data_IF_066066112751
#
_entry.id   IF_066066112751
#
_cell.length_a   1.000
_cell.length_b   1.000
_cell.length_c   1.000
_cell.angle_alpha   90.00
_cell.angle_beta   90.00
_cell.angle_gamma   90.00
#
_symmetry.space_group_name_H-M   'P 1'
#
loop_
_entity.id
_entity.type
_entity.pdbx_description
1 polymer ?
#
# COMPACT_ATOMS: atom_id res chain seq x y z
N UNK A 1 -0.85 -12.49 -18.25
CA UNK A 1 -0.84 -12.63 -16.42
C UNK A 1 -0.43 -11.27 -16.50
N UNK A 2 -1.18 -10.13 -16.35
CA UNK A 2 -1.41 -8.19 -15.57
C UNK A 2 -2.64 -8.10 -14.97
N UNK A 3 -2.95 -9.17 -13.95
CA UNK A 3 -3.80 -9.13 -12.99
C UNK A 3 -3.22 -9.30 -11.01
N UNK A 4 -1.89 -9.53 -11.38
CA UNK A 4 -1.36 -9.82 -10.13
C UNK A 4 -0.89 -8.28 -9.17
N UNK A 5 -0.77 -7.44 -9.55
CA UNK A 5 0.04 -6.07 -8.91
C UNK A 5 -1.11 -5.45 -7.97
N UNK A 6 -2.33 -5.99 -7.92
CA UNK A 6 -3.40 -5.01 -7.16
C UNK A 6 -3.37 -5.71 -5.49
N UNK A 7 -2.26 -6.47 -4.63
CA UNK A 7 -2.47 -7.18 -3.54
C UNK A 7 -1.45 -7.22 -2.89
N UNK A 8 -0.05 -6.46 -3.58
CA UNK A 8 1.06 -6.34 -2.67
C UNK A 8 1.44 -5.41 -1.47
N UNK A 9 0.46 -4.66 -1.29
CA UNK A 9 0.33 -3.31 -0.20
C UNK A 9 -0.23 -4.12 0.54
N UNK A 10 -1.93 -5.36 0.74
CA UNK A 10 -2.13 -5.40 2.05
C UNK A 10 -1.53 -7.05 1.90
N UNK A 11 -1.43 -6.52 3.50
CA UNK A 11 -0.33 -7.67 3.96
C UNK A 11 -0.69 -8.96 3.59
N UNK A 12 0.19 -10.04 3.28
CA UNK A 12 -0.30 -11.82 2.93
C UNK A 12 -0.45 -12.12 4.75
N UNK A 13 -1.54 -12.39 4.99
CA UNK A 13 -1.67 -13.27 6.28
C UNK A 13 -2.06 -14.37 5.77
N UNK A 14 -0.72 -15.36 5.51
CA UNK A 14 -1.09 -16.74 5.05
C UNK A 14 -1.11 -17.39 6.00
N UNK A 15 -1.99 -18.08 6.43
CA UNK A 15 -2.21 -18.65 7.76
C UNK A 15 -1.78 -20.19 6.84
N UNK A 16 -1.01 -20.93 6.48
CA UNK A 16 -0.27 -22.18 6.72
C UNK A 16 -1.29 -22.68 7.68
N UNK A 17 -2.31 -23.79 6.94
CA UNK A 17 -3.37 -24.59 7.29
C UNK A 17 -2.62 -25.89 6.71
N UNK A 18 -1.91 -26.69 7.84
CA UNK A 18 -1.36 -28.19 7.46
C UNK A 18 -2.50 -29.05 7.37
N UNK A 19 -3.23 -29.25 5.94
CA UNK A 19 -4.63 -30.17 5.81
C UNK A 19 -4.24 -31.36 5.21
N UNK A 20 -4.43 -32.25 6.36
CA UNK A 20 -4.25 -33.62 5.68
C UNK A 20 -5.00 -33.98 4.09
N UNK A 21 -3.71 -34.94 3.25
CA UNK A 21 -4.52 -35.52 2.12
C UNK A 21 -5.25 -36.85 2.22
N UNK A 22 -6.93 -36.62 2.32
CA UNK A 22 -8.13 -37.67 2.86
C UNK A 22 -8.84 -37.45 0.93
N UNK A 23 -8.51 -38.07 0.31
CA UNK A 23 -9.40 -38.71 -1.51
C UNK A 23 -10.50 -39.00 -0.53
N UNK A 24 -11.53 -38.70 -1.40
CA UNK A 24 -12.98 -38.70 -1.31
C UNK A 24 -13.84 -38.38 -2.54
N UNK A 25 -13.38 -39.96 -3.67
CA UNK A 25 -14.45 -39.97 -4.71
C UNK A 25 -15.48 -39.81 -4.43
N UNK A 26 -16.50 -38.27 -4.74
CA UNK A 26 -17.84 -38.60 -4.93
C UNK A 26 -18.02 -37.90 -6.25
N UNK A 27 -18.75 -39.09 -6.84
CA UNK A 27 -19.49 -38.20 -8.29
C UNK A 27 -21.14 -37.41 -7.72
N UNK A 28 -20.79 -36.14 -8.51
CA UNK A 28 -22.21 -35.33 -8.01
C UNK A 28 -22.55 -34.88 -9.38
N UNK A 29 -24.04 -36.16 -9.78
CA UNK A 29 -24.98 -35.38 -11.19
C UNK A 29 -25.47 -34.37 -11.23
N UNK A 30 -25.40 -33.56 -12.20
CA UNK A 30 -26.15 -31.83 -12.18
C UNK A 30 -27.68 -32.33 -11.88
N UNK A 31 -28.51 -31.91 -11.04
CA UNK A 31 -29.86 -31.33 -10.92
C UNK A 31 -29.92 -30.21 -11.10
N UNK A 32 -30.97 -29.66 -12.19
CA UNK A 32 -31.88 -28.91 -12.76
C UNK A 32 -32.07 -27.58 -11.26
N UNK A 33 -31.96 -26.87 -11.40
CA UNK A 33 -32.74 -25.58 -10.16
C UNK A 33 -33.18 -24.57 -11.46
N UNK A 34 -34.26 -24.49 -11.98
CA UNK A 34 -34.99 -23.18 -12.34
C UNK A 34 -35.16 -22.29 -11.09
N UNK A 35 -35.10 -21.08 -11.69
CA UNK A 35 -35.73 -19.90 -11.26
C UNK A 35 -36.81 -19.54 -11.38
N UNK A 36 -37.65 -18.94 -10.01
CA UNK A 36 -38.78 -18.33 -10.01
C UNK A 36 -38.99 -17.36 -10.71
N UNK A 37 -39.53 -16.70 -11.52
CA UNK A 37 -40.46 -15.67 -11.70
C UNK A 37 -40.32 -14.65 -10.89
N UNK A 38 -39.77 -13.42 -10.66
CA UNK A 38 -40.23 -12.35 -10.22
C UNK A 38 -41.52 -11.20 -10.34
N UNK A 39 -41.70 -10.46 -9.35
CA UNK A 39 -42.78 -9.82 -10.29
C UNK A 39 -42.70 -8.10 -10.69
N UNK A 40 -43.20 -8.08 -11.73
CA UNK A 40 -43.21 -6.59 -12.24
C UNK A 40 -43.58 -5.80 -11.57
N UNK A 41 -43.47 -4.06 -11.24
CA UNK A 41 -43.92 -3.18 -10.93
C UNK A 41 -43.87 -2.18 -11.66
N UNK A 42 -45.25 -2.14 -12.28
CA UNK A 42 -45.64 -0.68 -12.90
C UNK A 42 -45.68 0.55 -12.36
N UNK A 43 -45.14 1.30 -13.27
CA UNK A 43 -44.87 3.09 -13.11
C UNK A 43 -46.34 3.69 -12.61
N UNK A 44 -46.11 4.68 -11.90
CA UNK A 44 -47.22 5.94 -11.66
C UNK A 44 -46.32 6.87 -11.73
N UNK A 45 -46.39 8.25 -12.13
CA UNK A 45 -46.26 9.67 -12.14
C UNK A 45 -47.23 10.50 -11.16
N UNK A 46 -46.97 10.93 -10.45
CA UNK A 46 -47.55 11.92 -9.62
C UNK A 46 -46.68 13.22 -9.25
N UNK A 47 -47.32 14.69 -10.12
CA UNK A 47 -46.95 15.80 -10.13
C UNK A 47 -47.65 16.78 -8.69
N UNK A 48 -46.99 17.26 -8.35
CA UNK A 48 -46.78 19.02 -7.58
C UNK A 48 -46.09 20.15 -7.61
N UNK A 49 -46.21 20.78 -8.37
CA UNK A 49 -46.09 22.17 -8.22
C UNK A 49 -47.46 22.56 -7.11
N UNK A 50 -47.53 23.50 -6.45
CA UNK A 50 -46.88 24.83 -6.47
C UNK A 50 -46.09 25.88 -5.49
N UNK A 51 -45.88 26.86 -6.06
CA UNK A 51 -46.16 28.26 -5.00
C UNK A 51 -45.20 28.89 -4.65
N UNK A 52 -44.71 30.28 -4.99
CA UNK A 52 -44.32 31.79 -4.68
C UNK A 52 -44.77 31.73 -3.49
N UNK A 53 -43.81 32.92 -2.78
CA UNK A 53 -43.72 34.54 -2.43
C UNK A 53 -42.30 34.94 -1.88
N UNK A 54 -42.40 35.99 -2.30
CA UNK A 54 -41.59 37.13 -1.51
C UNK A 54 -40.20 37.20 -0.84
N UNK A 55 -39.12 38.04 -1.37
CA UNK A 55 -39.59 39.16 -1.35
C UNK A 55 -39.59 40.11 -0.04
N UNK A 56 -37.27 39.91 0.49
CA UNK A 56 -36.90 40.76 1.38
C UNK A 56 -35.93 41.96 1.04
N UNK A 57 -35.88 42.91 1.16
CA UNK A 57 -35.02 44.25 0.71
C UNK A 57 -33.71 43.55 1.65
N UNK A 58 -32.45 43.73 0.51
CA UNK A 58 -31.07 43.81 1.11
C UNK A 58 -30.75 45.06 0.80
N UNK A 59 -30.50 45.88 2.35
CA UNK A 59 -29.76 46.93 2.48
C UNK A 59 -28.67 47.01 2.52
N UNK A 60 -27.80 48.37 1.11
CA UNK A 60 -26.57 49.00 1.21
C UNK A 60 -25.87 48.67 2.19
N UNK A 61 -24.93 48.33 3.26
CA UNK A 61 -23.65 48.24 4.04
C UNK A 61 -22.71 47.16 4.25
N UNK A 62 -21.73 47.25 4.37
CA UNK A 62 -20.72 48.34 4.52
C UNK A 62 -19.28 47.97 3.67
N UNK A 63 -18.30 48.76 3.40
CA UNK A 63 -16.98 48.92 3.20
C UNK A 63 -16.39 47.35 4.01
N UNK A 64 -15.99 46.04 3.17
CA UNK A 64 -15.12 44.92 3.41
C UNK A 64 -13.83 45.39 2.95
N UNK A 65 -13.34 45.49 3.96
CA UNK A 65 -11.67 45.93 4.12
C UNK A 65 -10.95 44.73 3.06
N UNK A 66 -10.26 45.10 1.87
CA UNK A 66 -9.70 44.00 1.44
C UNK A 66 -8.95 42.81 1.87
N UNK A 67 -9.21 41.54 1.83
CA UNK A 67 -8.92 40.48 2.63
C UNK A 67 -7.28 40.68 2.29
N UNK A 68 -6.58 41.02 3.95
CA UNK A 68 -5.40 40.97 3.83
C UNK A 68 -4.47 39.77 3.61
N UNK A 69 -3.19 39.86 2.35
CA UNK A 69 -2.48 39.00 1.71
C UNK A 69 -2.36 37.49 2.61
N UNK A 70 -2.75 36.75 2.44
CA UNK A 70 -2.43 35.52 3.20
C UNK A 70 -0.63 35.68 3.28
N UNK A 71 -0.62 35.63 4.67
CA UNK A 71 1.37 35.93 4.75
C UNK A 71 1.98 34.23 4.47
N UNK A 72 2.48 34.51 3.67
CA UNK A 72 3.41 33.60 3.62
C UNK A 72 3.38 31.68 3.50
N UNK A 73 2.95 31.65 3.15
CA UNK A 73 3.41 30.20 3.30
C UNK A 73 4.77 30.13 2.58
N UNK A 74 5.76 30.25 4.16
CA UNK A 74 7.17 29.62 4.07
C UNK A 74 7.60 28.66 2.71
N UNK A 75 8.63 28.43 2.48
CA UNK A 75 8.93 27.42 1.07
C UNK A 75 8.46 26.38 1.65
N UNK A 76 8.24 25.59 0.90
CA UNK A 76 7.46 24.45 0.79
C UNK A 76 8.49 23.24 1.56
N UNK A 77 8.63 22.90 3.22
CA UNK A 77 8.88 22.05 3.56
C UNK A 77 8.27 20.89 3.31
N UNK A 78 10.09 20.06 3.26
CA UNK A 78 9.68 18.60 2.60
C UNK A 78 8.44 18.01 3.27
N UNK A 79 8.01 17.40 2.87
CA UNK A 79 6.52 16.57 3.06
C UNK A 79 7.32 14.95 3.04
N UNK A 80 8.21 14.27 3.78
CA UNK A 80 8.86 13.18 3.89
C UNK A 80 9.07 12.83 5.49
N UNK A 81 7.93 12.67 6.19
CA UNK A 81 7.57 11.69 7.70
C UNK A 81 7.18 10.60 7.69
N UNK A 82 7.62 9.41 7.30
CA UNK A 82 6.87 8.06 7.66
C UNK A 82 7.29 7.64 8.59
N UNK A 83 6.43 7.06 9.25
CA UNK A 83 6.03 6.25 10.56
C UNK A 83 7.55 5.52 10.64
N UNK A 84 8.36 5.12 11.76
CA UNK A 84 9.12 4.06 11.75
C UNK A 84 7.95 2.41 12.11
N UNK A 85 8.97 1.68 12.23
CA UNK A 85 8.60 0.42 12.25
C UNK A 85 8.06 0.19 13.59
N UNK A 86 8.92 0.17 14.89
CA UNK A 86 8.25 0.02 15.92
C UNK A 86 7.30 1.16 16.29
N UNK A 87 6.93 1.88 15.34
CA UNK A 87 5.79 2.76 15.72
C UNK A 87 4.53 2.80 15.02
N UNK A 88 4.33 2.15 13.93
CA UNK A 88 3.62 2.24 12.77
C UNK A 88 2.26 1.17 13.19
N UNK A 89 1.52 1.80 13.19
CA UNK A 89 0.07 1.04 13.00
C UNK A 89 -1.11 0.87 12.21
N UNK A 90 -0.26 1.48 10.94
CA UNK A 90 -1.04 1.44 9.43
C UNK A 90 -0.93 3.07 9.05
N UNK A 91 -2.22 3.31 8.24
CA UNK A 91 -2.36 4.46 7.51
C UNK A 91 -3.35 4.44 6.25
N UNK A 92 -3.34 5.45 6.05
CA UNK A 92 -3.97 5.59 4.45
C UNK A 92 -3.25 5.42 3.09
N UNK A 93 -3.78 5.27 2.04
CA UNK A 93 -2.87 5.19 0.88
C UNK A 93 -4.05 5.69 -0.05
N UNK A 94 -3.26 6.47 -0.79
CA UNK A 94 -4.10 7.28 -1.99
C UNK A 94 -2.68 7.12 -3.08
N UNK A 95 -3.15 5.88 -4.19
CA UNK A 95 -2.33 5.13 -4.87
C UNK A 95 -2.72 5.38 -6.69
N UNK A 96 -1.89 5.93 -6.99
CA UNK A 96 -2.00 6.48 -8.54
C UNK A 96 -1.19 5.09 -9.06
N UNK A 97 -2.08 4.27 -9.96
CA UNK A 97 -1.50 2.96 -10.84
C UNK A 97 -1.55 3.62 -12.50
N UNK A 98 -1.58 2.95 -13.37
CA UNK A 98 -1.39 3.27 -14.40
C UNK A 98 -2.36 3.54 -14.88
N UNK A 99 -3.67 3.51 -14.78
CA UNK A 99 -5.11 3.28 -15.18
C UNK A 99 -6.38 3.46 -14.70
N UNK A 100 -5.50 3.51 -13.17
CA UNK A 100 -6.55 4.01 -11.80
C UNK A 100 -6.29 4.74 -10.99
N UNK A 101 -6.63 5.52 -10.17
CA UNK A 101 -6.53 5.83 -9.01
C UNK A 101 -7.54 5.42 -7.57
N UNK A 102 -6.90 4.56 -6.83
CA UNK A 102 -7.36 4.02 -5.22
C UNK A 102 -7.27 4.80 -4.09
N UNK A 103 -7.96 4.48 -3.46
CA UNK A 103 -7.44 5.22 -1.63
C UNK A 103 -8.30 4.07 -0.90
N UNK A 104 -7.80 3.30 -0.29
CA UNK A 104 -8.01 2.51 1.22
C UNK A 104 -6.67 2.95 2.42
N UNK A 105 -7.02 2.38 3.34
CA UNK A 105 -6.50 2.39 4.78
C UNK A 105 -7.26 1.39 5.62
N UNK A 106 -6.25 1.20 6.64
CA UNK A 106 -6.54 0.51 8.12
C UNK A 106 -5.55 1.01 8.89
N UNK A 107 -5.91 1.00 10.23
CA UNK A 107 -5.31 1.39 11.27
C UNK A 107 -5.69 0.10 12.53
N UNK A 108 -4.31 -0.27 13.07
CA UNK A 108 -4.62 -0.63 13.95
C UNK A 108 -4.26 -0.81 15.57
N UNK A 109 -5.05 -1.29 16.88
CA UNK A 109 -4.89 -0.75 17.73
C UNK A 109 -3.62 -0.99 18.51
N UNK A 110 -2.71 -1.60 17.32
CA UNK A 110 -1.18 -1.53 18.02
C UNK A 110 -0.08 -2.43 16.75
N UNK A 111 1.38 -2.01 17.10
CA UNK A 111 2.14 -2.74 15.95
C UNK A 111 2.24 -4.43 15.83
N UNK A 112 2.08 -5.06 14.52
CA UNK A 112 2.15 -6.28 14.47
C UNK A 112 3.98 -6.44 14.66
N UNK A 113 4.44 -7.69 15.59
CA UNK A 113 5.18 -8.14 16.02
C UNK A 113 6.38 -8.12 14.97
N UNK A 114 5.72 -8.98 14.04
CA UNK A 114 6.58 -9.64 12.70
C UNK A 114 6.86 -8.78 11.57
N UNK A 115 5.94 -7.49 11.88
CA UNK A 115 6.51 -6.35 10.63
C UNK A 115 7.28 -5.42 11.61
N UNK A 116 8.05 -5.38 12.63
CA UNK A 116 9.03 -4.67 13.37
C UNK A 116 10.14 -4.66 12.53
N UNK A 117 10.78 -4.70 11.53
CA UNK A 117 12.18 -4.71 10.69
C UNK A 117 13.09 -4.33 11.59
N UNK A 118 14.06 -5.26 11.61
CA UNK A 118 15.44 -4.76 12.03
C UNK A 118 16.85 -4.21 11.11
N UNK A 119 17.22 -3.38 11.47
CA UNK A 119 18.41 -3.34 10.07
C UNK A 119 19.60 -3.89 10.74
N UNK A 120 19.76 -4.72 9.81
CA UNK A 120 21.33 -6.00 9.76
C UNK A 120 22.19 -5.05 8.82
N UNK A 121 22.10 -4.38 7.88
CA UNK A 121 23.27 -3.33 7.24
C UNK A 121 22.99 -2.01 7.14
N UNK A 122 23.21 -1.40 5.98
CA UNK A 122 23.09 0.04 5.73
C UNK A 122 24.71 0.39 4.74
N UNK A 123 24.01 0.94 3.74
CA UNK A 123 24.88 1.79 3.17
C UNK A 123 24.43 2.90 2.21
N UNK A 124 24.86 4.46 2.27
CA UNK A 124 24.08 5.47 1.56
C UNK A 124 22.60 5.65 1.96
N UNK A 125 21.98 5.93 1.27
CA UNK A 125 20.18 5.77 1.26
C UNK A 125 19.24 4.61 1.27
N UNK A 126 20.46 3.23 1.64
CA UNK A 126 19.72 1.94 1.67
C UNK A 126 20.13 1.39 2.98
N UNK A 127 18.84 0.22 3.48
CA UNK A 127 19.09 -0.28 4.68
C UNK A 127 19.02 -1.84 4.08
N UNK A 128 19.72 -2.70 4.25
CA UNK A 128 19.27 -4.40 4.44
C UNK A 128 18.13 -4.34 6.00
N UNK A 129 16.82 -5.05 5.44
CA UNK A 129 15.90 -5.15 7.10
C UNK A 129 15.44 -6.92 6.88
N UNK A 130 15.61 -7.12 7.91
CA UNK A 130 14.27 -8.34 8.38
C UNK A 130 13.91 -7.97 9.36
N UNK A 131 12.62 -9.29 9.34
CA UNK A 131 12.01 -9.68 10.26
C UNK A 131 12.49 -9.70 11.49
N UNK A 132 11.90 -9.82 13.22
CA UNK A 132 12.41 -10.62 13.89
C UNK A 132 12.08 -11.86 14.61
N UNK A 133 13.27 -12.64 14.75
CA UNK A 133 12.68 -13.87 14.97
C UNK A 133 12.14 -13.80 16.01
N UNK A 134 10.70 -14.26 16.05
CA UNK A 134 9.92 -14.76 16.98
C UNK A 134 9.36 -16.26 17.39
N UNK A 135 9.89 -16.32 18.44
CA UNK A 135 9.42 -17.76 18.95
C UNK A 135 8.91 -17.49 20.47
N UNK A 136 7.76 -18.77 21.11
CA UNK A 136 6.96 -18.80 21.81
C UNK A 136 6.49 -20.05 21.93
N UNK A 137 7.00 -20.64 23.22
CA UNK A 137 6.92 -21.61 23.37
C UNK A 137 6.27 -22.15 25.10
N UNK A 138 5.44 -22.32 25.57
CA UNK A 138 3.91 -23.03 24.19
C UNK A 138 3.65 -22.46 23.13
N UNK A 139 2.93 -22.37 22.15
CA UNK A 139 3.12 -21.34 21.23
C UNK A 139 1.53 -20.71 21.57
N UNK A 140 1.28 -19.83 21.07
CA UNK A 140 0.24 -18.80 21.81
C UNK A 140 -1.23 -18.80 21.57
N UNK A 141 -1.90 -19.10 22.64
CA UNK A 141 -2.93 -18.77 22.47
C UNK A 141 -4.06 -18.42 21.18
N UNK A 142 -5.19 -18.65 20.77
CA UNK A 142 -6.19 -17.69 19.75
C UNK A 142 -6.52 -16.31 20.37
N UNK A 143 -6.06 -15.01 18.86
CA UNK A 143 -6.29 -14.17 19.64
C UNK A 143 -4.33 -13.55 20.02
N UNK A 144 -4.04 -14.46 20.31
CA UNK A 144 -2.17 -13.63 20.55
C UNK A 144 -1.69 -14.03 18.93
N UNK A 145 -0.44 -13.23 19.37
CA UNK A 145 0.96 -13.70 18.79
C UNK A 145 2.10 -13.93 19.17
N UNK A 146 3.10 -14.19 18.59
CA UNK A 146 4.32 -14.42 19.82
C UNK A 146 4.91 -12.85 19.28
N UNK A 147 5.58 -12.14 20.43
CA UNK A 147 6.20 -11.11 21.00
C UNK A 147 7.27 -11.19 21.21
N UNK A 148 8.58 -9.87 21.10
CA UNK A 148 9.76 -9.96 21.70
C UNK A 148 9.90 -10.57 23.17
N UNK A 149 8.65 -10.18 24.10
CA UNK A 149 8.58 -11.14 25.24
C UNK A 149 7.22 -11.98 25.69
N UNK A 150 7.46 -12.93 24.54
CA UNK A 150 5.94 -13.70 25.00
C UNK A 150 5.30 -13.36 24.09
N UNK A 151 3.95 -13.98 24.37
CA UNK A 151 2.53 -13.62 23.46
C UNK A 151 2.09 -12.39 24.40
N UNK A 152 1.83 -11.53 23.37
CA UNK A 152 1.28 -10.48 22.97
C UNK A 152 -0.01 -10.45 22.47
N UNK A 153 -1.19 -9.71 22.64
CA UNK A 153 -2.93 -9.66 22.23
C UNK A 153 -2.40 -9.37 20.57
N UNK A 154 -3.17 -10.31 19.48
CA UNK A 154 -3.00 -9.76 18.16
C UNK A 154 -3.92 -8.60 17.60
N UNK A 155 -2.64 -7.93 16.89
CA UNK A 155 -3.25 -6.54 16.62
C UNK A 155 -4.61 -6.91 15.58
N UNK A 156 -5.35 -5.62 15.60
CA UNK A 156 -6.89 -5.81 15.49
C UNK A 156 -6.92 -4.32 14.78
N UNK A 157 -7.39 -3.95 13.93
CA UNK A 157 -8.14 -2.73 13.24
C UNK A 157 -8.64 -2.21 13.80
N UNK A 158 -9.02 -1.15 13.61
CA UNK A 158 -10.27 0.10 14.45
C UNK A 158 -11.16 0.94 13.49
N UNK A 159 -12.20 0.87 13.98
CA UNK A 159 -12.88 2.39 13.51
C UNK A 159 -12.04 3.96 14.33
N UNK A 160 -11.57 4.05 13.17
CA UNK A 160 -10.92 5.80 13.09
C UNK A 160 -12.32 6.67 13.17
N UNK A 161 -13.44 6.17 12.59
CA UNK A 161 -14.48 6.80 12.64
C UNK A 161 -14.86 7.60 11.06
N UNK A 162 -15.20 8.12 10.58
CA UNK A 162 -15.59 8.55 8.96
C UNK A 162 -14.62 9.54 8.81
N UNK A 163 -13.57 9.01 7.73
CA UNK A 163 -12.33 9.68 6.87
C UNK A 163 -12.60 10.72 5.79
N UNK A 164 -12.50 11.55 5.66
CA UNK A 164 -12.62 12.14 4.45
C UNK A 164 -11.56 12.87 4.01
N UNK A 165 -11.45 12.50 3.14
CA UNK A 165 -10.18 13.14 1.73
C UNK A 165 -10.70 14.55 0.66
N UNK A 166 -9.49 15.24 0.95
CA UNK A 166 -10.04 16.37 0.35
C UNK A 166 -8.65 16.73 -0.35
N UNK A 167 -8.67 17.47 -2.01
CA UNK A 167 -7.72 17.86 -2.70
C UNK A 167 -7.75 16.68 -4.04
N UNK A 168 -8.46 15.90 -3.80
CA UNK A 168 -8.58 15.21 -5.26
C UNK A 168 -9.84 15.59 -5.74
N UNK A 169 -9.46 15.67 -7.10
CA UNK A 169 -10.57 15.65 -8.22
C UNK A 169 -12.04 15.48 -8.03
N UNK A 170 -12.29 14.51 -6.93
CA UNK A 170 -13.56 14.41 -6.28
C UNK A 170 -13.61 13.93 -4.69
N UNK A 171 -14.38 14.97 -3.78
CA UNK A 171 -14.31 14.25 -2.50
C UNK A 171 -14.35 13.23 -2.27
N UNK A 172 -13.65 12.36 -1.21
CA UNK A 172 -13.92 10.99 -1.09
C UNK A 172 -14.09 11.13 0.95
N UNK A 173 -15.57 10.29 0.87
CA UNK A 173 -15.42 9.98 2.25
C UNK A 173 -16.04 8.67 2.27
N UNK A 174 -15.10 7.79 3.24
CA UNK A 174 -15.00 6.63 3.45
C UNK A 174 -15.29 6.34 5.36
N UNK A 175 -15.97 5.13 5.71
CA UNK A 175 -16.47 4.29 6.45
C UNK A 175 -15.60 2.90 6.75
N UNK A 176 -15.05 2.21 7.85
CA UNK A 176 -14.45 1.17 8.00
C UNK A 176 -15.75 0.02 8.05
N UNK A 177 -15.43 -0.58 6.62
CA UNK A 177 -15.83 -1.68 6.81
C UNK A 177 -15.57 -3.37 7.93
N UNK A 178 -16.61 -3.23 8.85
CA UNK A 178 -16.77 -4.35 9.62
C UNK A 178 -16.98 -5.54 9.16
N UNK A 179 -16.82 -6.73 9.78
CA UNK A 179 -15.20 -7.03 10.95
C UNK A 179 -14.00 -6.67 11.02
N UNK A 180 -13.94 -6.26 10.20
CA UNK A 180 -12.24 -6.19 9.41
C UNK A 180 -11.49 -4.89 9.69
N UNK A 181 -12.49 -3.46 9.89
CA UNK A 181 -12.06 -2.38 9.88
C UNK A 181 -10.98 -1.60 8.50
N UNK A 182 -11.63 -2.37 7.73
CA UNK A 182 -10.91 -1.91 6.55
C UNK A 182 -11.49 -0.25 5.79
N UNK A 183 -11.08 0.50 5.41
CA UNK A 183 -11.78 1.40 4.68
C UNK A 183 -10.99 1.33 2.95
N UNK A 184 -11.99 1.57 2.31
CA UNK A 184 -11.95 1.56 0.93
C UNK A 184 -13.09 2.47 0.23
N UNK A 185 -12.66 3.50 -0.73
CA UNK A 185 -13.33 3.92 -1.82
C UNK A 185 -14.23 3.11 -2.73
N UNK A 186 -15.33 3.09 -2.37
CA UNK A 186 -16.10 2.25 -3.51
C UNK A 186 -16.68 3.08 -4.55
N UNK A 187 -16.82 4.67 -4.37
CA UNK A 187 -17.09 5.38 -5.69
C UNK A 187 -16.16 5.48 -6.33
N UNK A 188 -16.48 5.79 -7.90
CA UNK A 188 -15.68 6.39 -8.79
C UNK A 188 -14.95 7.54 -8.63
N UNK A 189 -13.62 7.62 -9.04
CA UNK A 189 -12.60 8.83 -8.71
C UNK A 189 -12.03 8.84 -10.18
N UNK A 190 -12.22 9.84 -10.97
CA UNK A 190 -11.25 10.38 -12.06
C UNK A 190 -10.07 10.03 -11.76
N UNK A 191 -9.70 9.21 -12.75
CA UNK A 191 -7.98 9.13 -13.17
C UNK A 191 -7.39 10.23 -14.29
N UNK A 192 -6.12 11.19 -13.42
CA UNK A 192 -5.70 10.74 -12.26
C UNK A 192 -6.33 11.54 -11.35
N UNK A 193 -6.75 10.86 -10.15
CA UNK A 193 -7.69 11.93 -8.63
C UNK A 193 -6.59 13.21 -8.24
N UNK A 194 -6.05 13.62 -8.75
CA UNK A 194 -5.19 14.87 -8.17
C UNK A 194 -3.92 15.32 -9.30
N UNK A 195 -3.40 16.30 -9.31
CA UNK A 195 -2.62 17.15 -10.22
C UNK A 195 -1.82 17.39 -9.25
N UNK A 196 0.31 17.01 -9.67
CA UNK A 196 0.78 17.55 -9.20
C UNK A 196 1.20 18.42 -8.26
N UNK A 197 1.69 18.17 -7.16
CA UNK A 197 1.96 19.47 -6.54
C UNK A 197 0.39 19.76 -5.39
N UNK A 198 -0.53 19.25 -6.21
CA UNK A 198 -2.29 19.35 -5.08
C UNK A 198 -2.26 19.10 -3.73
N UNK A 199 -2.43 20.06 -2.96
CA UNK A 199 -2.47 19.74 -1.43
C UNK A 199 -3.61 18.85 -0.99
N UNK A 200 -3.43 17.76 -0.48
CA UNK A 200 -4.40 16.52 -0.23
C UNK A 200 -4.21 16.83 1.21
N UNK A 201 -5.60 16.81 1.62
CA UNK A 201 -6.21 16.14 3.49
C UNK A 201 -6.76 15.46 3.59
N UNK A 202 -6.15 14.99 4.50
CA UNK A 202 -6.66 13.50 5.43
C UNK A 202 -7.71 13.85 6.43
N UNK A 203 -8.74 13.90 6.49
CA UNK A 203 -9.24 13.86 8.44
C UNK A 203 -9.75 12.61 8.83
N UNK A 204 -10.12 12.21 9.92
CA UNK A 204 -10.22 11.13 10.72
C UNK A 204 -11.49 12.04 11.65
N UNK A 205 -12.73 11.42 11.86
CA UNK A 205 -13.41 12.06 12.65
C UNK A 205 -14.14 11.26 13.75
N UNK A 206 -13.13 10.16 13.96
CA UNK A 206 -13.10 8.97 15.00
C UNK A 206 -13.30 9.84 16.73
N UNK A 207 -13.36 9.27 17.59
CA UNK A 207 -12.56 9.06 18.63
C UNK A 207 -12.00 9.84 19.49
N UNK A 208 -10.51 10.20 18.38
CA UNK A 208 -9.04 10.15 18.58
C UNK A 208 -8.99 10.75 17.10
N UNK A 209 -9.23 12.23 17.20
CA UNK A 209 -9.39 12.53 15.90
C UNK A 209 -8.18 13.17 15.20
N UNK A 210 -8.16 12.88 13.92
CA UNK A 210 -6.22 13.70 13.66
C UNK A 210 -6.31 13.63 12.15
N UNK A 211 -5.45 14.49 11.49
CA UNK A 211 -5.41 15.39 10.36
C UNK A 211 -4.12 14.79 10.14
N UNK A 212 -3.96 14.41 8.66
CA UNK A 212 -2.60 14.15 7.73
C UNK A 212 -2.92 14.76 6.55
N UNK A 213 -2.06 15.87 6.17
CA UNK A 213 -1.31 16.25 4.50
C UNK A 213 -0.75 15.25 3.72
N UNK A 214 -0.67 15.74 2.63
CA UNK A 214 -0.07 14.68 1.25
C UNK A 214 -0.06 15.99 0.36
N UNK A 215 1.31 15.97 -0.56
CA UNK A 215 1.40 16.39 -2.27
C UNK A 215 0.76 15.75 -3.30
N UNK A 216 0.02 16.04 -4.32
CA UNK A 216 -0.12 15.17 -5.62
C UNK A 216 0.87 15.14 -6.63
N UNK A 217 1.50 14.10 -6.89
CA UNK A 217 2.46 13.55 -7.71
C UNK A 217 2.83 13.18 -9.07
N UNK A 218 3.71 13.57 -9.99
CA UNK A 218 3.72 12.90 -11.19
C UNK A 218 3.57 11.10 -10.92
N UNK A 219 3.27 11.00 -11.62
CA UNK A 219 3.64 9.13 -12.32
C UNK A 219 4.59 8.84 -12.40
N UNK A 220 4.86 7.64 -11.80
CA UNK A 220 6.21 7.31 -11.56
C UNK A 220 6.15 6.44 -13.21
N UNK A 221 7.81 6.89 -14.00
CA UNK A 221 7.73 6.60 -15.23
C UNK A 221 8.94 5.47 -15.41
N UNK A 222 9.41 4.40 -14.75
CA UNK A 222 10.50 3.71 -14.64
C UNK A 222 11.16 2.89 -15.98
N UNK A 223 12.00 3.43 -16.43
CA UNK A 223 12.96 3.01 -17.65
C UNK A 223 13.23 1.76 -17.85
N UNK A 224 14.07 0.83 -16.78
CA UNK A 224 14.11 -0.46 -17.02
C UNK A 224 12.94 -1.28 -16.79
N UNK A 225 13.17 -2.02 -18.00
CA UNK A 225 12.14 -3.49 -18.18
C UNK A 225 12.26 -4.42 -17.09
N UNK A 226 13.50 -4.48 -16.64
CA UNK A 226 13.63 -5.73 -15.59
C UNK A 226 15.06 -5.41 -14.81
N UNK A 227 15.02 -5.51 -13.06
CA UNK A 227 16.14 -5.54 -12.54
C UNK A 227 17.13 -6.50 -12.75
N UNK A 228 18.71 -6.60 -12.87
CA UNK A 228 19.82 -7.85 -13.59
C UNK A 228 20.58 -7.32 -11.90
N UNK A 229 20.19 -8.46 -11.29
CA UNK A 229 21.20 -8.64 -9.75
C UNK A 229 22.21 -9.87 -10.29
N UNK A 230 23.93 -8.62 -9.67
CA UNK A 230 24.82 -10.29 -9.92
C UNK A 230 25.65 -9.80 -8.66
N UNK A 231 26.43 -10.48 -8.06
CA UNK A 231 27.12 -10.45 -7.15
C UNK A 231 28.39 -9.55 -7.65
N UNK A 232 28.69 -8.51 -6.26
CA UNK A 232 29.91 -7.40 -6.49
C UNK A 232 29.81 -6.60 -7.75
N UNK A 233 27.99 -6.23 -8.00
CA UNK A 233 27.82 -5.40 -8.92
C UNK A 233 26.34 -4.49 -8.09
N UNK A 234 26.66 -3.28 -8.22
CA UNK A 234 25.28 -2.69 -7.64
C UNK A 234 23.78 -2.32 -9.43
N UNK A 235 22.85 -2.22 -8.89
CA UNK A 235 22.03 -2.15 -9.27
C UNK A 235 21.44 -1.18 -9.87
N UNK A 236 21.45 -0.88 -10.81
CA UNK A 236 20.54 0.44 -11.52
C UNK A 236 19.39 0.49 -12.11
N UNK A 237 18.67 1.25 -11.11
CA UNK A 237 17.31 2.13 -11.60
C UNK A 237 16.93 3.33 -12.24
N UNK A 238 16.45 3.96 -13.32
CA UNK A 238 16.61 4.76 -13.89
C UNK A 238 14.67 5.54 -14.24
N UNK A 239 14.23 6.40 -13.97
CA UNK A 239 13.07 6.41 -14.20
C UNK A 239 13.05 8.42 -14.29
N UNK A 240 11.99 8.48 -15.09
CA UNK A 240 11.59 9.92 -15.47
C UNK A 240 11.42 10.66 -14.51
N UNK A 241 12.15 11.84 -14.29
CA UNK A 241 12.46 12.68 -12.23
C UNK A 241 11.14 13.36 -13.08
N UNK A 242 10.85 13.55 -11.79
CA UNK A 242 9.85 15.04 -11.78
C UNK A 242 9.93 16.35 -12.80
N UNK A 243 8.88 17.16 -12.33
CA UNK A 243 8.93 18.48 -12.59
C UNK A 243 10.16 19.45 -11.75
N UNK A 244 11.19 20.54 -11.92
CA UNK A 244 11.58 21.50 -11.08
C UNK A 244 10.76 21.48 -9.74
N UNK A 245 11.29 21.44 -8.49
CA UNK A 245 10.39 21.71 -7.27
C UNK A 245 9.69 20.78 -6.29
N UNK A 246 9.75 19.45 -6.99
CA UNK A 246 9.10 18.36 -6.96
C UNK A 246 9.20 18.29 -4.75
N UNK A 247 8.06 17.85 -4.23
CA UNK A 247 8.02 16.87 -2.99
C UNK A 247 8.15 15.18 -2.96
N UNK A 248 8.58 14.87 -3.77
CA UNK A 248 8.43 13.54 -3.63
C UNK A 248 10.01 13.06 -3.01
N UNK A 249 9.67 11.59 -2.47
CA UNK A 249 10.60 11.08 -3.01
C UNK A 249 10.96 9.53 -3.42
N UNK A 250 11.72 8.43 -3.80
CA UNK A 250 11.59 7.60 -3.83
C UNK A 250 11.73 6.65 -3.08
N UNK A 251 10.82 5.84 -2.92
CA UNK A 251 10.89 4.54 -1.95
C UNK A 251 10.95 3.34 -2.99
N UNK A 252 12.70 2.47 -2.87
CA UNK A 252 13.13 1.30 -3.81
C UNK A 252 12.69 0.23 -2.26
N UNK A 253 11.71 -0.91 -2.69
CA UNK A 253 11.49 -2.47 -1.74
C UNK A 253 12.32 -3.12 -2.67
N UNK A 254 13.57 -3.66 -2.40
CA UNK A 254 13.90 -4.89 -3.27
C UNK A 254 13.86 -6.31 -2.54
N UNK A 255 12.84 -6.96 -3.11
CA UNK A 255 12.46 -8.31 -2.14
C UNK A 255 12.99 -9.71 -3.03
N UNK A 256 13.60 -10.68 -2.76
CA UNK A 256 14.58 -11.64 -3.73
C UNK A 256 14.10 -13.27 -3.52
N UNK A 257 12.93 -13.07 -2.80
CA UNK A 257 12.27 -14.36 -2.04
C UNK A 257 10.90 -14.16 -1.60
N UNK A 258 9.95 -14.04 -2.53
CA UNK A 258 8.16 -13.57 -2.55
C UNK A 258 7.68 -14.63 -2.08
N UNK A 259 8.26 -16.23 -2.20
CA UNK A 259 7.76 -17.28 -1.82
C UNK A 259 8.69 -18.65 -0.89
N UNK A 260 9.62 -17.52 -0.72
CA UNK A 260 10.58 -18.43 0.08
C UNK A 260 10.52 -17.73 1.75
N UNK A 261 11.02 -18.73 2.69
CA UNK A 261 11.89 -18.67 3.75
C UNK A 261 12.61 -17.54 4.58
N UNK A 262 12.98 -16.84 3.46
CA UNK A 262 13.98 -15.81 4.26
C UNK A 262 13.31 -14.39 3.80
N UNK A 263 13.10 -13.12 4.92
CA UNK A 263 12.00 -12.59 4.88
C UNK A 263 12.68 -10.89 4.66
N UNK A 264 13.62 -11.69 4.36
CA UNK A 264 15.43 -10.01 4.39
C UNK A 264 14.97 -9.35 3.04
N UNK A 265 14.83 -7.93 2.70
CA UNK A 265 14.58 -6.78 1.37
C UNK A 265 15.50 -5.78 1.72
N UNK A 266 15.67 -5.20 0.84
CA UNK A 266 16.64 -3.86 0.79
C UNK A 266 15.38 -3.17 0.62
N UNK A 267 15.47 -1.74 1.64
CA UNK A 267 14.70 -0.89 1.76
C UNK A 267 15.93 0.47 1.29
N UNK A 268 15.14 1.47 0.05
CA UNK A 268 15.60 2.60 -0.16
C UNK A 268 15.32 3.60 0.12
N UNK A 269 16.00 4.67 0.42
CA UNK A 269 14.54 6.12 0.30
C UNK A 269 15.94 7.62 -0.32
N UNK A 270 15.63 7.60 -1.39
CA UNK A 270 16.04 8.20 -1.67
C UNK A 270 15.88 9.84 -2.39
N UNK A 271 16.54 10.73 -3.10
CA UNK A 271 15.99 11.48 -4.09
C UNK A 271 15.41 11.25 -5.07
N UNK A 272 14.16 12.14 -5.47
CA UNK A 272 13.35 11.92 -6.50
C UNK A 272 14.15 12.49 -8.34
N UNK A 273 14.84 11.96 -8.07
CA UNK A 273 16.45 12.85 -9.27
C UNK A 273 16.76 11.99 -10.53
N UNK A 274 16.08 10.82 -10.57
CA UNK A 274 16.09 10.29 -12.02
C UNK A 274 16.38 8.93 -12.02
N UNK A 275 17.72 8.50 -11.08
CA UNK A 275 18.45 7.58 -10.90
C UNK A 275 19.09 7.35 -9.80
N UNK A 276 18.90 6.01 -9.63
CA UNK A 276 19.74 5.12 -8.59
C UNK A 276 20.39 3.52 -8.47
N UNK A 277 21.06 3.81 -7.82
CA UNK A 277 21.98 2.89 -8.12
C UNK A 277 22.20 1.90 -6.21
N UNK A 278 21.19 0.88 -6.36
CA UNK A 278 21.38 -0.43 -4.61
C UNK A 278 22.94 -0.56 -4.48
N UNK A 279 23.24 -0.42 -3.34
CA UNK A 279 25.03 -0.86 -3.39
C UNK A 279 24.96 -1.97 -3.41
N UNK A 280 25.77 -2.63 -4.24
CA UNK A 280 26.90 -4.05 -4.42
C UNK A 280 27.00 -4.75 -3.16
N UNK A 281 26.97 -4.06 -1.99
CA UNK A 281 27.13 -4.61 -0.80
C UNK A 281 26.08 -4.97 -0.10
N UNK A 282 24.70 -4.21 -0.83
CA UNK A 282 23.95 -4.98 0.09
C UNK A 282 23.11 -6.33 -0.34
N UNK A 283 23.24 -5.98 -1.76
CA UNK A 283 23.25 -7.24 -2.99
C UNK A 283 23.28 -8.48 -2.83
N UNK A 284 24.87 -8.55 -2.40
CA UNK A 284 25.79 -9.73 -1.85
C UNK A 284 24.82 -10.14 -0.82
N UNK A 285 24.86 -9.01 0.36
CA UNK A 285 24.35 -9.56 1.63
C UNK A 285 22.66 -10.42 1.37
N UNK A 286 21.67 -9.90 0.79
CA UNK A 286 20.54 -10.21 -0.04
C UNK A 286 20.68 -12.20 -0.40
N UNK A 287 21.44 -11.75 -1.21
CA UNK A 287 21.63 -12.84 -2.11
C UNK A 287 22.51 -13.87 -1.30
N UNK A 288 23.17 -13.82 -0.84
CA UNK A 288 23.99 -14.76 0.42
C UNK A 288 22.90 -15.08 1.26
N UNK A 289 21.63 -14.61 1.60
CA UNK A 289 20.44 -15.19 2.43
C UNK A 289 19.73 -16.06 1.40
N UNK A 290 19.54 -16.11 0.26
CA UNK A 290 18.99 -17.26 -0.60
C UNK A 290 18.13 -15.62 -1.15
N UNK A 291 17.57 -16.69 -2.08
CA UNK A 291 16.36 -16.13 -3.24
C UNK A 291 15.33 -17.50 -3.97
N UNK A 292 14.29 -16.96 -4.09
CA UNK A 292 13.14 -17.80 -4.59
C UNK A 292 11.85 -17.14 -5.61
N UNK A 293 11.81 -18.32 -5.59
CA UNK A 293 9.99 -17.89 -6.79
C UNK A 293 9.95 -16.60 -7.60
N UNK A 294 9.40 -16.03 -7.90
CA UNK A 294 9.52 -14.07 -8.23
C UNK A 294 9.55 -13.23 -7.81
N UNK A 295 11.27 -12.63 -7.98
CA UNK A 295 12.10 -11.57 -7.37
C UNK A 295 11.81 -10.37 -8.18
N UNK A 296 11.17 -9.76 -7.18
CA UNK A 296 10.61 -8.10 -7.05
C UNK A 296 11.23 -7.04 -6.77
N UNK A 297 11.29 -6.15 -7.49
CA UNK A 297 11.57 -4.59 -6.87
C UNK A 297 10.40 -3.77 -7.80
N UNK A 298 9.63 -3.27 -6.13
CA UNK A 298 8.71 -2.13 -5.72
C UNK A 298 9.58 -0.90 -5.74
N UNK A 299 9.14 0.03 -6.91
CA UNK A 299 10.10 1.61 -6.67
C UNK A 299 9.00 2.26 -6.45
N UNK A 300 8.07 3.14 -5.28
CA UNK A 300 7.69 3.94 -5.47
C UNK A 300 7.69 5.60 -5.59
N UNK A 301 7.23 6.55 -6.34
CA UNK A 301 7.38 8.12 -5.80
C UNK A 301 5.98 8.28 -4.51
N UNK A 302 6.47 8.60 -3.53
CA UNK A 302 5.51 9.28 -3.10
C UNK A 302 5.68 10.43 -2.29
N UNK A 303 4.97 10.96 -1.44
CA UNK A 303 4.73 11.84 -0.27
C UNK A 303 4.55 11.41 0.85
N UNK A 304 5.02 11.71 1.92
CA UNK A 304 4.45 11.14 3.26
C UNK A 304 4.34 12.12 4.25
N UNK A 305 3.20 11.85 5.14
CA UNK A 305 3.01 12.45 6.02
C UNK A 305 2.89 11.47 7.27
N UNK A 306 2.78 12.22 8.44
CA UNK A 306 2.73 10.76 9.75
C UNK A 306 2.43 12.16 10.79
N UNK A 307 1.16 11.51 11.96
CA UNK A 307 0.83 11.79 12.87
C UNK A 307 1.22 10.68 14.05
N UNK A 308 1.16 11.04 15.29
CA UNK A 308 1.35 9.92 16.65
C UNK A 308 0.07 10.44 17.28
N UNK A 309 -0.47 9.06 17.43
CA UNK A 309 -1.92 9.14 18.37
C UNK A 309 -1.76 7.99 19.51
N UNK A 310 -2.24 8.23 20.68
CA UNK A 310 -2.68 6.97 21.51
C UNK A 310 -1.92 5.64 21.91
N UNK A 311 -2.12 5.12 20.55
CA UNK A 311 -2.06 3.55 20.16
C UNK A 311 -0.59 3.46 19.08
N UNK A 312 -0.39 4.49 18.68
CA UNK A 312 1.07 4.58 17.57
C UNK A 312 1.37 5.58 16.49
N UNK A 313 1.99 5.41 15.85
CA UNK A 313 1.62 6.04 14.53
C UNK A 313 0.98 5.90 13.17
N UNK A 314 0.23 6.79 12.78
CA UNK A 314 -0.04 6.84 11.30
C UNK A 314 -0.17 7.46 10.29
N UNK A 315 0.27 7.26 9.22
CA UNK A 315 0.80 7.93 7.73
C UNK A 315 -0.39 8.13 6.86
N UNK A 316 -0.43 9.47 5.88
CA UNK A 316 -0.91 9.11 4.76
C UNK A 316 0.32 8.90 3.74
N UNK A 317 -0.05 8.25 2.96
CA UNK A 317 0.91 8.67 1.51
C UNK A 317 0.07 8.11 0.28
N UNK A 318 0.94 9.09 -0.46
CA UNK A 318 0.46 9.71 -1.80
C UNK A 318 1.55 8.63 -2.83
N UNK A 319 1.27 7.95 -3.62
CA UNK A 319 2.17 6.60 -3.98
C UNK A 319 1.46 6.88 -5.69
N UNK A 320 2.63 6.16 -6.22
CA UNK A 320 2.66 5.97 -7.84
C UNK A 320 3.79 4.71 -7.77
N UNK A 321 3.48 4.02 -7.84
CA UNK A 321 4.20 2.70 -7.93
C UNK A 321 4.45 1.67 -9.23
N UNK A 322 5.65 1.58 -9.61
CA UNK A 322 6.24 0.86 -10.79
C UNK A 322 6.68 -0.97 -10.26
N UNK A 323 6.45 -1.97 -10.65
CA UNK A 323 7.23 -2.81 -10.19
C UNK A 323 7.84 -3.72 -11.39
N UNK A 324 9.19 -3.89 -11.27
CA UNK A 324 9.96 -4.72 -12.11
C UNK A 324 10.29 -6.42 -11.29
N UNK A 325 9.79 -7.32 -12.45
CA UNK A 325 11.06 -8.17 -12.18
C UNK A 325 12.04 -8.29 -11.86
N UNK A 326 12.73 -9.26 -11.42
CA UNK A 326 14.03 -9.37 -10.85
C UNK A 326 14.68 -10.34 -11.42
N UNK A 327 16.27 -10.26 -12.19
CA UNK A 327 16.67 -11.31 -12.70
C UNK A 327 17.80 -11.56 -11.93
N UNK A 328 18.15 -13.04 -11.87
CA UNK A 328 19.32 -13.35 -11.05
C UNK A 328 19.67 -14.73 -11.91
N UNK A 329 21.15 -14.43 -11.95
CA UNK A 329 21.65 -15.58 -12.72
C UNK A 329 21.95 -17.08 -11.96
N UNK A 330 21.04 -17.97 -12.97
CA UNK A 330 20.65 -19.11 -12.74
C UNK A 330 19.43 -19.66 -11.69
N UNK A 331 18.48 -18.34 -11.26
CA UNK A 331 17.27 -18.42 -10.87
C UNK A 331 16.43 -18.89 -11.98
N UNK A 332 15.46 -19.87 -12.17
CA UNK A 332 14.35 -20.23 -12.88
C UNK A 332 13.26 -20.21 -12.21
N UNK A 333 12.04 -19.13 -12.22
CA UNK A 333 10.95 -19.33 -11.54
C UNK A 333 10.06 -19.79 -11.98
N UNK A 334 8.95 -21.02 -11.21
CA UNK A 334 7.51 -21.28 -11.78
C UNK A 334 6.34 -21.36 -11.08
N UNK A 335 5.34 -21.65 -12.08
CA UNK A 335 3.99 -21.69 -11.27
C UNK A 335 3.79 -23.34 -11.77
N UNK A 336 4.37 -23.95 -12.33
CA UNK A 336 4.07 -25.30 -12.64
C UNK A 336 5.73 -26.00 -12.92
N UNK A 337 5.32 -27.54 -13.38
CA UNK A 337 6.55 -28.26 -13.82
C UNK A 337 6.86 -28.14 -15.44
N UNK A 338 5.95 -27.42 -15.78
CA UNK A 338 6.09 -27.19 -17.94
C UNK A 338 6.68 -25.79 -17.47
N UNK A 339 6.98 -24.92 -16.65
CA UNK A 339 7.41 -23.70 -16.87
C UNK A 339 8.74 -24.14 -16.69
N UNK A 340 9.64 -25.34 -16.41
CA UNK A 340 10.84 -25.45 -15.93
C UNK A 340 11.77 -26.26 -17.17
N UNK A 341 12.74 -25.88 -17.49
CA UNK A 341 14.23 -26.63 -18.47
C UNK A 341 13.29 -27.88 -18.12
N UNK A 342 13.96 -28.83 -19.78
CA UNK A 342 13.48 -30.29 -19.54
C UNK A 342 14.55 -30.90 -18.19
N UNK A 343 13.91 -31.76 -17.76
CA UNK A 343 14.23 -32.73 -16.29
C UNK A 343 14.33 -32.21 -15.05
N UNK A 344 13.95 -30.81 -15.33
CA UNK A 344 13.79 -29.82 -14.29
C UNK A 344 12.04 -30.30 -13.32
N UNK A 345 11.89 -29.97 -11.95
CA UNK A 345 10.54 -29.60 -11.89
C UNK A 345 10.60 -27.96 -10.48
N UNK A 346 9.27 -27.93 -10.68
CA UNK A 346 8.78 -26.53 -10.23
C UNK A 346 8.96 -26.91 -8.46
N UNK A 347 9.97 -26.65 -7.66
CA UNK A 347 9.59 -26.52 -6.36
C UNK A 347 8.52 -26.46 -5.29
N UNK A 348 8.58 -26.62 -4.19
CA UNK A 348 7.59 -25.53 -3.10
C UNK A 348 7.93 -24.14 -3.41
N UNK A 349 9.29 -23.94 -3.43
CA UNK A 349 9.77 -22.39 -3.36
C UNK A 349 9.61 -21.76 -4.74
N UNK A 350 8.95 -22.34 -5.84
CA UNK A 350 8.76 -21.90 -6.68
C UNK A 350 9.81 -21.51 -8.34
N UNK A 351 10.75 -22.71 -7.28
CA UNK A 351 12.20 -22.58 -8.15
C UNK A 351 12.10 -23.66 -9.16
N UNK A 352 13.03 -23.99 -10.19
CA UNK A 352 13.23 -24.83 -11.02
C UNK A 352 14.26 -25.69 -10.59
N UNK A 353 14.00 -27.05 -10.32
CA UNK A 353 15.11 -27.92 -9.74
C UNK A 353 15.31 -29.61 -10.32
#
# INVERSE_FOLDING_TARGET
>A
MRWFALLLTAALIGACDDGDDATVDAAMTPADQAMPDGPSIDAGPDAAEPDAATGEDAAPGEDAAPPEPDEGVGPPTALYAPCSFETSIGGFVIERAADFTGVQGQVADSVTPNQVFMTTASEGDCRLVQPPTLFCDPGCERGSTCGPNGCVPLPVNMDVGTVDIEGLAAPVSMTASAPVWFYTNRGALPHPAFAPGDLIRLTANGPEPFTLTGRGIEALEVMNETLPLAAGEPAQLVWTPPAEDAYSRVHIELNIANHGGTPARIECITADDGAFAIPASLIDRLLELGFSGFPTVVITRRTVDSTAIAQGCVELRVDSVAVLDVEIPGLVSCAGDEDCPDGQRCQPDLTCQ
#
